data_IF_856286552340
#
_entry.id   IF_856286552340
#
_cell.length_a   1.000
_cell.length_b   1.000
_cell.length_c   1.000
_cell.angle_alpha   90.00
_cell.angle_beta   90.00
_cell.angle_gamma   90.00
#
_symmetry.space_group_name_H-M   'P 1'
#
loop_
_entity.id
_entity.type
_entity.pdbx_description
1 polymer ?
#
# COMPACT_ATOMS: atom_id res chain seq x y z
N UNK A 1 7.94 -25.65 19.97
CA UNK A 1 6.58 -24.97 19.86
C UNK A 1 6.67 -23.75 20.42
N UNK A 2 7.06 -23.93 21.64
CA UNK A 2 7.58 -22.76 22.65
C UNK A 2 8.28 -21.64 22.68
N UNK A 3 9.85 -21.99 22.22
CA UNK A 3 10.83 -21.49 21.80
C UNK A 3 10.68 -20.54 20.39
N UNK A 4 9.91 -21.07 19.27
CA UNK A 4 9.24 -20.16 18.03
C UNK A 4 8.59 -19.28 18.27
N UNK A 5 7.49 -19.66 19.38
CA UNK A 5 6.47 -18.47 19.56
C UNK A 5 7.14 -17.04 20.39
N UNK A 6 8.23 -17.85 21.00
CA UNK A 6 8.86 -16.70 22.30
C UNK A 6 9.63 -15.87 20.99
N UNK A 7 10.22 -16.10 19.79
CA UNK A 7 11.24 -15.20 19.07
C UNK A 7 10.39 -14.93 18.25
N UNK A 8 8.99 -15.20 17.84
CA UNK A 8 8.36 -14.08 17.33
C UNK A 8 7.67 -12.70 17.75
N UNK A 9 7.29 -13.51 19.50
CA UNK A 9 7.19 -12.50 20.13
C UNK A 9 8.18 -11.11 20.80
N UNK A 10 9.41 -11.64 20.45
CA UNK A 10 10.23 -10.73 20.48
C UNK A 10 10.55 -10.11 19.26
N UNK A 11 10.31 -10.11 18.12
CA UNK A 11 10.45 -9.64 16.82
C UNK A 11 9.14 -8.79 16.94
N UNK A 12 8.20 -8.89 17.39
CA UNK A 12 7.21 -7.95 17.30
C UNK A 12 7.67 -6.98 18.05
N UNK A 13 7.95 -7.38 19.56
CA UNK A 13 7.67 -5.96 20.41
C UNK A 13 9.46 -5.17 20.19
N UNK A 14 9.97 -5.47 19.43
CA UNK A 14 11.03 -4.97 19.11
C UNK A 14 10.59 -3.54 17.57
N UNK A 15 9.92 -4.85 16.74
CA UNK A 15 9.17 -4.15 15.87
C UNK A 15 8.65 -2.80 16.31
N UNK A 16 7.76 -2.96 17.23
CA UNK A 16 6.68 -1.78 17.68
C UNK A 16 7.43 -0.72 18.28
N UNK A 17 8.79 -0.91 19.12
CA UNK A 17 9.70 -0.05 20.04
C UNK A 17 9.81 0.65 18.60
N UNK A 18 10.48 -0.21 17.63
CA UNK A 18 11.49 0.88 16.61
C UNK A 18 9.95 1.27 15.77
N UNK A 19 9.14 1.03 15.58
CA UNK A 19 7.96 1.63 14.50
C UNK A 19 7.44 2.95 15.60
N UNK A 20 7.50 2.86 16.78
CA UNK A 20 7.06 4.23 17.64
C UNK A 20 8.00 5.31 18.03
N UNK A 21 9.87 4.50 18.27
CA UNK A 21 10.76 5.46 18.15
C UNK A 21 10.94 6.37 17.08
N UNK A 22 10.52 5.57 15.94
CA UNK A 22 11.18 5.94 14.79
C UNK A 22 9.93 6.41 13.30
N UNK A 23 9.16 7.14 14.02
CA UNK A 23 8.03 7.09 13.50
C UNK A 23 7.68 7.82 12.42
N UNK A 24 8.39 9.35 12.46
CA UNK A 24 8.89 10.29 11.35
C UNK A 24 9.75 9.66 10.35
N UNK A 25 10.73 8.99 10.40
CA UNK A 25 11.52 8.56 9.40
C UNK A 25 10.93 7.70 8.53
N UNK A 26 9.77 6.96 9.39
CA UNK A 26 9.37 5.88 9.00
C UNK A 26 8.21 6.17 7.98
N UNK A 27 7.41 7.96 8.55
CA UNK A 27 6.55 8.61 7.85
C UNK A 27 6.86 8.97 6.40
N UNK A 28 8.10 9.67 6.23
CA UNK A 28 9.44 10.10 5.69
C UNK A 28 9.33 8.80 4.23
N UNK A 29 9.91 7.63 4.83
CA UNK A 29 10.21 6.62 3.79
C UNK A 29 9.13 5.93 2.87
N UNK A 30 7.80 6.02 4.04
CA UNK A 30 6.37 5.36 3.53
C UNK A 30 6.16 6.47 2.40
N UNK A 31 6.40 7.75 2.90
CA UNK A 31 5.51 8.68 1.96
C UNK A 31 6.59 8.84 0.53
N UNK A 32 7.98 8.96 0.71
CA UNK A 32 8.44 8.52 -0.69
C UNK A 32 8.20 7.49 -1.31
N UNK A 33 8.12 6.51 -0.82
CA UNK A 33 7.65 5.07 -1.54
C UNK A 33 6.52 4.94 -1.88
N UNK A 34 5.19 5.76 -1.24
CA UNK A 34 3.54 5.75 -1.90
C UNK A 34 4.08 6.84 -2.88
N UNK A 35 4.97 7.97 -2.85
CA UNK A 35 5.10 8.74 -4.20
C UNK A 35 5.23 7.92 -5.38
N UNK A 36 6.78 7.59 -5.27
CA UNK A 36 7.07 6.13 -6.20
C UNK A 36 6.67 5.24 -7.06
N UNK A 37 5.39 4.76 -6.00
CA UNK A 37 4.38 3.69 -6.69
C UNK A 37 3.17 4.20 -7.34
N UNK A 38 2.82 5.21 -6.76
CA UNK A 38 1.83 6.02 -7.84
C UNK A 38 2.30 6.22 -8.63
N UNK A 39 3.12 6.54 -8.94
CA UNK A 39 3.68 6.97 -10.64
C UNK A 39 3.68 5.80 -11.49
N UNK A 40 3.74 4.64 -10.76
CA UNK A 40 3.58 2.89 -11.50
C UNK A 40 2.17 2.78 -11.93
N UNK A 41 1.01 3.86 -10.98
CA UNK A 41 0.03 3.09 -11.53
C UNK A 41 -0.79 3.53 -12.65
N UNK A 42 0.10 4.99 -12.69
CA UNK A 42 -0.25 5.78 -14.60
C UNK A 42 0.36 4.93 -15.25
N UNK A 43 1.33 4.02 -15.21
CA UNK A 43 2.38 3.28 -15.89
C UNK A 43 1.72 1.72 -17.14
N UNK A 44 2.31 1.69 -17.86
CA UNK A 44 1.84 0.46 -18.51
C UNK A 44 2.75 -0.76 -19.06
N UNK A 45 4.39 -0.50 -18.46
CA UNK A 45 4.98 -1.56 -17.76
C UNK A 45 4.79 -3.12 -17.47
N UNK A 46 5.26 -3.70 -17.77
CA UNK A 46 4.64 -4.83 -16.88
C UNK A 46 5.40 -5.27 -15.67
N UNK A 47 6.38 -4.49 -14.94
CA UNK A 47 6.79 -3.83 -13.79
C UNK A 47 5.03 -3.52 -12.70
N UNK A 48 4.17 -2.30 -13.33
CA UNK A 48 3.22 -1.41 -13.35
C UNK A 48 2.31 -2.62 -13.44
N UNK A 49 2.20 -3.34 -13.90
CA UNK A 49 0.74 -4.68 -13.77
C UNK A 49 0.84 -5.24 -12.27
N UNK A 50 2.19 -5.96 -12.00
CA UNK A 50 2.39 -6.60 -10.99
C UNK A 50 1.44 -5.51 -9.86
N UNK A 51 2.15 -4.50 -9.37
CA UNK A 51 1.78 -3.35 -8.51
C UNK A 51 0.29 -2.97 -8.89
N UNK A 52 -0.55 -2.78 -10.13
CA UNK A 52 -1.72 -2.67 -10.33
C UNK A 52 -2.62 -3.70 -10.02
N UNK A 53 -2.57 -5.08 -10.05
CA UNK A 53 -3.17 -6.42 -9.63
C UNK A 53 -3.25 -5.95 -7.92
N UNK A 54 -1.92 -6.02 -7.40
CA UNK A 54 -2.05 -5.91 -5.78
C UNK A 54 -2.79 -4.39 -5.10
N UNK A 55 -3.04 -3.65 -5.84
CA UNK A 55 -3.25 -2.39 -5.66
C UNK A 55 -4.97 -2.25 -5.54
N UNK A 56 -5.62 -3.03 -6.91
CA UNK A 56 -6.73 -3.50 -7.22
C UNK A 56 -7.64 -4.37 -6.07
N UNK A 57 -6.41 -5.58 -5.37
CA UNK A 57 -7.00 -6.11 -4.18
C UNK A 57 -6.82 -5.18 -3.13
N UNK A 58 -5.95 -4.38 -2.74
CA UNK A 58 -6.20 -3.85 -1.69
C UNK A 58 -6.84 -2.67 -1.46
N UNK A 59 -7.46 -1.69 -2.76
CA UNK A 59 -8.22 -1.21 -3.00
C UNK A 59 -10.24 -1.72 -2.71
N UNK A 60 -10.07 -3.13 -3.06
CA UNK A 60 -11.25 -3.60 -2.91
C UNK A 60 -11.38 -3.99 -1.40
N UNK A 61 -10.08 -4.62 -0.67
CA UNK A 61 -10.72 -4.88 0.50
C UNK A 61 -10.52 -3.59 1.88
N UNK A 62 -9.48 -2.78 1.49
CA UNK A 62 -10.01 -1.42 2.04
C UNK A 62 -10.98 -0.49 1.96
N UNK A 63 -11.33 -0.54 0.96
CA UNK A 63 -11.93 0.65 0.42
C UNK A 63 -11.85 1.99 0.40
N UNK A 64 -10.22 1.71 -0.60
CA UNK A 64 -9.70 3.44 -0.59
C UNK A 64 -9.93 3.35 -2.57
N UNK A 65 -9.28 4.47 -2.93
CA UNK A 65 -8.52 4.56 -4.36
C UNK A 65 -7.21 5.30 -3.65
N UNK A 66 -6.37 4.82 -4.76
CA UNK A 66 -5.11 5.19 -5.73
C UNK A 66 -4.32 5.14 -4.20
N UNK A 67 -2.86 6.09 -3.82
CA UNK A 67 -1.96 6.16 -3.13
C UNK A 67 -1.72 7.40 -2.59
N UNK A 68 -1.53 8.30 -3.43
CA UNK A 68 -1.42 9.86 -3.04
C UNK A 68 -2.22 10.59 -3.57
N UNK A 69 -2.91 11.02 -5.06
CA UNK A 69 -3.84 11.75 -5.13
C UNK A 69 -5.24 10.84 -5.60
N UNK A 70 -5.31 9.67 -4.94
CA UNK A 70 -6.47 8.85 -5.04
C UNK A 70 -6.54 8.60 -6.70
N UNK A 71 -8.27 8.76 -7.47
CA UNK A 71 -8.39 7.59 -8.46
C UNK A 71 -7.11 8.21 -10.05
N UNK A 72 -6.67 10.02 -9.16
CA UNK A 72 -5.92 10.25 -10.43
C UNK A 72 -4.43 8.88 -10.49
N UNK A 73 -4.28 8.70 -9.49
CA UNK A 73 -2.58 8.26 -9.71
C UNK A 73 -2.98 7.00 -10.23
N UNK A 74 -4.03 6.61 -10.90
CA UNK A 74 -3.97 5.65 -12.24
C UNK A 74 -4.33 6.02 -13.90
N UNK A 75 -4.37 7.64 -13.65
CA UNK A 75 -3.95 7.89 -15.03
C UNK A 75 -5.05 7.23 -15.98
N UNK A 76 -4.51 7.02 -17.35
CA UNK A 76 -5.62 6.51 -18.62
C UNK A 76 -5.47 4.83 -18.19
N UNK A 77 -5.47 4.50 -17.22
CA UNK A 77 -5.34 3.09 -16.95
C UNK A 77 -6.13 3.08 -15.67
N UNK A 78 -7.26 3.77 -15.46
CA UNK A 78 -8.24 3.97 -14.08
C UNK A 78 -9.24 3.32 -14.52
N UNK A 79 -9.70 2.99 -15.93
CA UNK A 79 -10.63 1.97 -16.61
C UNK A 79 -10.56 0.43 -15.37
N UNK A 80 -9.35 -0.03 -15.46
CA UNK A 80 -8.99 -1.26 -14.68
C UNK A 80 -9.09 -1.20 -13.47
N UNK A 81 -9.21 -0.57 -12.82
CA UNK A 81 -9.55 -0.01 -10.89
C UNK A 81 -10.71 1.03 -10.57
N UNK A 82 -11.50 1.23 -11.58
CA UNK A 82 -12.80 1.71 -11.71
C UNK A 82 -14.04 0.77 -10.57
N UNK A 83 -13.42 0.04 -11.05
CA UNK A 83 -14.10 -1.48 -9.48
C UNK A 83 -14.16 -1.71 -8.33
N UNK A 84 -12.44 -1.41 -8.17
CA UNK A 84 -12.12 -1.72 -6.92
C UNK A 84 -12.11 -0.06 -6.19
N UNK A 85 -12.17 1.11 -6.88
CA UNK A 85 -12.47 2.42 -6.17
C UNK A 85 -13.97 2.86 -6.07
N UNK A 86 -14.57 1.70 -6.34
CA UNK A 86 -16.53 2.00 -5.69
C UNK A 86 -16.55 1.91 -4.44
N UNK A 87 -16.94 3.48 -4.12
CA UNK A 87 -17.60 4.00 -3.24
C UNK A 87 -19.08 3.40 -2.70
N UNK A 88 -19.02 2.45 -1.88
CA UNK A 88 -20.53 2.05 -1.55
C UNK A 88 -21.28 3.41 -1.59
N UNK A 89 -22.45 2.63 -2.39
CA UNK A 89 -23.74 3.97 -2.71
C UNK A 89 -24.52 4.03 -1.12
N UNK A 90 -23.56 4.65 -0.32
CA UNK A 90 -24.53 5.06 1.07
C UNK A 90 -24.41 3.71 2.31
#
# INVERSE_FOLDING_TARGET
>A
FFIGLLLILLLQLAAGILGAAFKSESSRLLNETLHENAKLLAQSTPEAKELQQAMISLQTELKCCGLVYGAQDWGDNFNEARDSCKCPDT
#
